data_IF_210142083113
#
_entry.id   IF_210142083113
#
_cell.length_a   1.000
_cell.length_b   1.000
_cell.length_c   1.000
_cell.angle_alpha   90.00
_cell.angle_beta   90.00
_cell.angle_gamma   90.00
#
_symmetry.space_group_name_H-M   'P 1'
#
loop_
_entity.id
_entity.type
_entity.pdbx_description
1 polymer ?
#
# COMPACT_ATOMS: atom_id res chain seq x y z
N UNK A 1 -11.22 9.33 -23.69
CA UNK A 1 -12.13 8.75 -24.51
C UNK A 1 -13.12 9.64 -25.22
N UNK A 2 -13.92 10.22 -24.30
CA UNK A 2 -15.23 11.17 -24.25
C UNK A 2 -14.59 12.34 -25.45
N UNK A 3 -13.75 12.96 -25.38
CA UNK A 3 -13.00 14.02 -26.51
C UNK A 3 -12.95 13.27 -27.85
N UNK A 4 -12.18 12.29 -27.96
CA UNK A 4 -11.85 11.50 -29.39
C UNK A 4 -12.88 10.42 -29.52
N UNK A 5 -14.06 10.99 -29.12
CA UNK A 5 -15.46 10.06 -29.90
C UNK A 5 -16.04 11.23 -30.80
N UNK A 6 -16.00 12.30 -30.23
CA UNK A 6 -16.70 13.06 -30.77
C UNK A 6 -15.68 14.19 -31.92
N UNK A 7 -14.42 13.70 -32.06
CA UNK A 7 -13.41 14.44 -32.80
C UNK A 7 -13.07 13.49 -34.02
N UNK A 8 -12.72 14.02 -35.35
CA UNK A 8 -12.20 13.13 -36.23
C UNK A 8 -10.67 13.36 -36.06
N UNK A 9 -10.10 12.24 -36.51
CA UNK A 9 -8.26 12.11 -35.98
C UNK A 9 -7.79 12.79 -34.84
N UNK A 10 -8.63 11.53 -33.93
CA UNK A 10 -8.60 11.76 -32.61
C UNK A 10 -8.13 10.35 -31.73
N UNK A 11 -7.07 10.15 -31.18
CA UNK A 11 -7.55 8.94 -30.19
C UNK A 11 -6.70 8.98 -28.71
N UNK A 12 -7.41 7.92 -27.95
CA UNK A 12 -7.24 7.98 -26.66
C UNK A 12 -6.75 6.78 -26.15
N UNK A 13 -5.64 7.30 -24.87
CA UNK A 13 -5.24 5.82 -24.51
C UNK A 13 -5.73 5.57 -23.23
N UNK A 14 -6.40 4.56 -22.93
CA UNK A 14 -7.05 4.09 -22.21
C UNK A 14 -7.58 2.49 -21.65
N UNK A 15 -8.15 2.18 -21.02
CA UNK A 15 -8.26 0.70 -20.54
C UNK A 15 -9.50 -0.04 -21.42
N UNK A 16 -9.00 -1.20 -21.97
CA UNK A 16 -10.40 -1.75 -22.87
C UNK A 16 -11.51 -1.65 -22.30
N UNK A 17 -11.55 -1.93 -21.22
CA UNK A 17 -13.26 -1.62 -20.57
C UNK A 17 -13.42 0.03 -21.02
N UNK A 18 -12.99 0.83 -20.80
CA UNK A 18 -13.23 2.07 -20.96
C UNK A 18 -13.65 2.39 -22.31
N UNK A 19 -12.99 1.54 -23.12
CA UNK A 19 -13.51 1.75 -24.83
C UNK A 19 -14.78 1.11 -25.30
N UNK A 20 -14.79 -0.35 -24.61
CA UNK A 20 -16.00 -1.04 -24.75
C UNK A 20 -17.00 -0.51 -23.90
N UNK A 21 -17.05 0.34 -22.97
CA UNK A 21 -18.00 1.07 -22.13
C UNK A 21 -19.18 2.10 -23.29
N UNK A 22 -18.05 2.86 -23.54
CA UNK A 22 -17.98 3.86 -24.73
C UNK A 22 -18.62 3.51 -25.96
N UNK A 23 -18.56 2.00 -26.31
CA UNK A 23 -18.76 1.55 -27.96
C UNK A 23 -17.69 2.64 -28.80
N UNK A 24 -16.64 3.08 -28.30
CA UNK A 24 -15.56 2.95 -29.41
C UNK A 24 -14.75 2.07 -29.42
N UNK A 25 -14.24 1.51 -30.78
CA UNK A 25 -13.57 0.89 -31.51
C UNK A 25 -11.56 0.71 -30.97
N UNK A 26 -11.44 0.30 -30.56
CA UNK A 26 -9.69 -0.10 -30.08
C UNK A 26 -9.24 -0.24 -31.17
N UNK A 27 -8.29 0.78 -31.44
CA UNK A 27 -7.28 0.85 -32.82
C UNK A 27 -5.78 0.03 -32.27
N UNK A 28 -5.52 -0.23 -31.62
CA UNK A 28 -4.28 -1.19 -31.01
C UNK A 28 -5.01 -1.37 -29.42
N UNK A 29 -3.93 -2.78 -28.91
CA UNK A 29 -4.42 -3.42 -28.07
C UNK A 29 -3.03 -3.50 -27.25
N UNK A 30 -2.81 -3.37 -26.13
CA UNK A 30 -1.33 -3.73 -25.22
C UNK A 30 -0.02 -2.86 -25.73
N UNK A 31 -0.55 -1.50 -25.60
CA UNK A 31 0.30 -0.40 -25.72
C UNK A 31 1.54 -0.38 -24.77
N UNK A 32 0.84 -1.14 -23.62
CA UNK A 32 1.97 -0.78 -22.48
C UNK A 32 3.80 -0.99 -22.82
N UNK A 33 4.42 0.01 -22.26
CA UNK A 33 5.99 -0.49 -22.36
C UNK A 33 6.33 -1.63 -21.50
N UNK A 34 5.68 -2.13 -20.71
CA UNK A 34 6.09 -3.16 -19.33
C UNK A 34 4.97 -3.65 -19.23
N UNK A 35 5.33 -5.18 -19.54
CA UNK A 35 4.00 -6.17 -19.60
C UNK A 35 3.55 -6.21 -17.69
N UNK A 36 4.75 -5.65 -16.87
CA UNK A 36 4.66 -5.46 -15.36
C UNK A 36 3.63 -4.31 -14.98
N UNK A 37 3.57 -3.61 -15.92
CA UNK A 37 2.25 -2.39 -15.48
C UNK A 37 1.49 -2.52 -14.57
N UNK A 38 1.23 -2.75 -13.58
CA UNK A 38 0.14 -2.86 -12.16
C UNK A 38 -0.08 -1.60 -11.54
N UNK A 39 -1.87 -1.29 -11.54
CA UNK A 39 -1.81 -0.35 -10.81
C UNK A 39 -2.65 -0.94 -9.14
N UNK A 40 -2.03 -0.92 -8.47
CA UNK A 40 -2.71 -0.92 -7.15
C UNK A 40 -3.99 -0.19 -6.47
N UNK A 41 -5.21 -0.65 -6.58
CA UNK A 41 -5.81 -0.41 -5.87
C UNK A 41 -6.18 -0.13 -4.24
N UNK A 42 -6.52 0.39 -3.78
CA UNK A 42 -6.94 0.48 -2.24
C UNK A 42 -8.18 0.66 -1.64
N UNK A 43 -9.18 -0.14 -1.10
CA UNK A 43 -10.30 -0.39 -0.47
C UNK A 43 -10.08 0.48 0.90
N UNK A 44 -11.00 1.44 1.04
CA UNK A 44 -10.92 2.42 2.42
C UNK A 44 -12.37 1.98 2.94
N UNK A 45 -12.21 1.14 4.03
CA UNK A 45 -13.23 0.88 5.33
C UNK A 45 -13.26 2.31 6.34
N UNK A 46 -14.68 2.15 6.95
CA UNK A 46 -14.74 3.04 8.56
C UNK A 46 -14.71 2.24 9.67
N UNK A 47 -14.82 0.77 9.00
CA UNK A 47 -14.10 -0.29 10.08
C UNK A 47 -12.99 -1.33 9.98
N UNK A 48 -12.46 -1.39 10.98
CA UNK A 48 -10.76 -2.47 11.21
C UNK A 48 -11.51 -3.93 11.00
N UNK A 49 -10.89 -4.55 9.95
CA UNK A 49 -10.93 -6.70 10.12
C UNK A 49 -10.29 -6.80 11.15
N UNK A 50 -11.32 -7.54 11.82
CA UNK A 50 -11.34 -8.02 13.17
C UNK A 50 -11.08 -9.69 13.26
N UNK A 51 -11.70 -9.98 11.56
CA UNK A 51 -11.28 -11.81 11.04
C UNK A 51 -10.04 -11.81 10.69
N UNK A 52 -9.41 -12.82 11.38
CA UNK A 52 -8.30 -13.28 10.83
C UNK A 52 -8.23 -14.26 9.74
N UNK A 53 -7.19 -14.30 8.74
CA UNK A 53 -7.08 -15.61 7.48
C UNK A 53 -6.09 -15.76 7.79
N UNK A 54 -5.95 -17.53 6.94
CA UNK A 54 -4.10 -17.65 6.68
C UNK A 54 -3.54 -16.75 6.10
N UNK A 55 -3.67 -16.23 4.94
CA UNK A 55 -3.36 -15.08 4.42
C UNK A 55 -3.36 -13.70 4.75
N UNK A 56 -3.10 -13.38 5.63
CA UNK A 56 -3.40 -12.05 5.75
C UNK A 56 -2.00 -11.19 5.28
N UNK A 57 -2.60 -9.97 5.25
CA UNK A 57 -1.40 -8.62 5.01
C UNK A 57 -1.93 -7.43 6.13
N UNK A 58 -0.98 -7.17 7.03
CA UNK A 58 -1.09 -5.87 8.15
C UNK A 58 -0.14 -4.86 7.57
N UNK A 59 -0.73 -3.69 7.05
CA UNK A 59 -0.33 -2.21 6.70
C UNK A 59 -0.17 -1.29 7.57
N UNK A 60 1.04 -0.96 8.13
CA UNK A 60 1.06 0.47 9.10
C UNK A 60 2.20 1.65 8.67
N UNK A 61 1.70 2.49 9.61
CA UNK A 61 2.16 3.90 8.88
C UNK A 61 3.62 3.79 10.52
N UNK A 62 4.52 4.40 10.45
CA UNK A 62 5.10 4.53 11.50
C UNK A 62 6.03 5.68 11.34
N UNK A 63 5.83 6.36 12.51
CA UNK A 63 6.46 7.48 12.48
C UNK A 63 7.93 7.47 13.62
N UNK A 64 9.09 7.70 13.30
CA UNK A 64 10.32 7.30 14.02
C UNK A 64 10.97 8.34 13.97
N UNK A 65 11.67 8.88 15.38
CA UNK A 65 12.98 9.92 15.59
C UNK A 65 13.67 10.31 14.29
N UNK A 66 14.25 11.22 14.39
CA UNK A 66 15.57 11.16 13.65
C UNK A 66 17.07 10.85 14.51
N UNK A 67 17.70 9.65 13.95
CA UNK A 67 18.64 9.24 14.81
C UNK A 67 19.08 8.08 13.86
N UNK A 68 20.76 7.93 14.31
CA UNK A 68 21.25 7.22 13.71
C UNK A 68 21.00 5.75 14.27
N UNK A 69 20.49 4.44 13.34
CA UNK A 69 20.28 3.10 13.42
C UNK A 69 19.00 3.33 13.99
N UNK A 70 18.21 4.34 14.49
CA UNK A 70 17.07 4.06 14.83
C UNK A 70 15.89 3.33 13.70
N UNK A 71 15.62 3.52 12.57
CA UNK A 71 15.02 2.43 11.75
C UNK A 71 15.57 0.98 12.04
N UNK A 72 16.74 0.78 11.65
CA UNK A 72 17.53 -0.59 12.03
C UNK A 72 17.02 -1.35 13.00
N UNK A 73 17.01 -0.52 14.48
CA UNK A 73 16.34 -0.95 15.88
C UNK A 73 14.85 -1.78 15.64
N UNK A 74 13.75 -0.73 15.12
CA UNK A 74 12.83 -0.65 14.87
C UNK A 74 12.56 -2.12 13.69
N UNK A 75 13.70 -2.15 12.52
CA UNK A 75 13.04 -3.47 11.89
C UNK A 75 13.76 -4.55 12.61
N UNK A 76 14.62 -4.41 13.58
CA UNK A 76 15.40 -5.26 14.22
C UNK A 76 14.02 -6.56 15.06
N UNK A 77 13.48 -5.68 15.33
CA UNK A 77 12.07 -5.99 16.14
C UNK A 77 11.06 -6.79 15.39
N UNK A 78 10.73 -7.25 14.28
CA UNK A 78 10.08 -7.59 13.48
C UNK A 78 10.95 -9.02 12.80
N UNK A 79 12.54 -8.66 12.92
CA UNK A 79 13.23 -10.04 12.28
C UNK A 79 13.00 -11.15 13.40
N UNK A 80 13.48 -10.50 14.99
CA UNK A 80 12.87 -10.93 15.86
C UNK A 80 11.64 -11.49 16.82
N UNK A 81 10.67 -10.73 16.17
CA UNK A 81 9.08 -11.55 16.24
C UNK A 81 9.21 -12.57 15.17
N UNK A 82 9.86 -12.78 14.46
CA UNK A 82 9.71 -13.60 12.76
C UNK A 82 8.64 -13.40 11.93
N UNK A 83 8.48 -12.03 11.94
CA UNK A 83 7.53 -11.34 11.06
C UNK A 83 8.08 -11.14 9.99
N UNK A 84 7.88 -11.42 8.41
CA UNK A 84 8.19 -10.98 7.34
C UNK A 84 7.53 -9.81 6.93
N UNK A 85 8.39 -8.76 6.36
CA UNK A 85 8.49 -7.44 5.81
C UNK A 85 8.25 -7.68 4.49
N UNK A 86 7.11 -7.11 3.90
CA UNK A 86 6.64 -7.14 2.38
C UNK A 86 7.03 -5.60 1.50
N UNK A 87 7.03 -4.78 2.31
CA UNK A 87 6.90 -3.50 1.83
C UNK A 87 7.59 -2.61 2.94
N UNK A 88 8.33 -1.74 2.54
CA UNK A 88 8.98 -0.69 3.18
C UNK A 88 8.90 0.59 2.62
N UNK A 89 8.86 1.51 2.59
CA UNK A 89 8.52 2.63 1.77
C UNK A 89 8.26 4.30 2.66
N UNK A 90 9.66 4.72 2.54
CA UNK A 90 9.70 6.28 2.91
C UNK A 90 8.95 7.17 2.67
N UNK A 91 8.18 8.07 2.72
CA UNK A 91 7.83 9.78 2.53
C UNK A 91 8.35 10.64 3.47
N UNK A 92 8.32 11.74 3.07
CA UNK A 92 8.48 13.41 3.69
C UNK A 92 7.58 12.90 4.79
N UNK A 93 7.83 13.29 5.67
CA UNK A 93 6.73 14.04 6.99
C UNK A 93 6.10 15.53 6.72
N UNK A 94 4.73 15.48 6.56
CA UNK A 94 4.18 16.90 6.89
C UNK A 94 4.96 18.11 7.29
N UNK A 95 5.03 19.04 7.15
CA UNK A 95 5.71 20.10 7.67
C UNK A 95 5.06 20.44 8.90
N UNK A 96 5.68 20.65 9.76
CA UNK A 96 5.27 20.88 11.49
C UNK A 96 5.05 19.84 11.94
N UNK A 97 5.48 18.78 11.82
CA UNK A 97 6.15 17.38 12.56
C UNK A 97 7.68 17.61 12.99
N UNK A 98 7.71 17.07 14.01
CA UNK A 98 9.34 16.62 15.00
C UNK A 98 9.71 15.55 14.29
N UNK A 99 8.90 15.10 13.01
CA UNK A 99 9.61 13.79 11.90
C UNK A 99 10.07 14.48 10.65
N UNK A 100 11.11 13.89 10.41
CA UNK A 100 11.13 13.81 9.02
C UNK A 100 11.08 13.45 8.25
N UNK A 101 10.65 12.00 8.05
CA UNK A 101 9.97 10.82 7.40
C UNK A 101 8.98 9.88 8.16
N UNK A 102 8.10 9.48 7.58
CA UNK A 102 7.03 8.35 7.49
C UNK A 102 7.29 7.58 7.02
N UNK A 103 7.53 6.12 7.55
CA UNK A 103 7.23 5.09 7.16
C UNK A 103 5.93 3.87 6.66
N UNK A 104 5.39 3.93 5.62
CA UNK A 104 4.78 2.92 5.29
C UNK A 104 5.48 1.33 5.35
N UNK A 105 4.55 0.56 5.88
CA UNK A 105 4.86 -0.61 6.25
C UNK A 105 3.89 -1.62 5.59
N UNK A 106 4.47 -2.90 5.12
CA UNK A 106 3.70 -3.84 5.00
C UNK A 106 4.09 -4.95 5.58
N UNK A 107 3.43 -6.27 6.22
CA UNK A 107 4.25 -7.09 6.78
C UNK A 107 3.28 -8.50 6.97
N UNK A 108 3.59 -9.99 6.35
CA UNK A 108 2.50 -10.65 6.49
C UNK A 108 1.91 -11.44 8.08
N UNK A 109 0.34 -11.41 8.20
CA UNK A 109 0.17 -11.46 9.09
C UNK A 109 -0.91 -10.54 9.78
N UNK A 110 -1.69 -10.91 10.58
CA UNK A 110 -3.21 -10.00 11.06
C UNK A 110 -2.23 -9.16 12.27
N UNK A 111 -2.95 -8.07 12.54
CA UNK A 111 -2.62 -6.59 13.18
C UNK A 111 -3.03 -7.32 15.18
N UNK A 112 -3.52 -8.39 15.03
CA UNK A 112 -4.27 -9.56 16.38
C UNK A 112 -2.86 -10.11 16.72
N UNK A 113 -2.26 -10.73 15.78
CA UNK A 113 -1.03 -11.78 16.05
C UNK A 113 -0.01 -11.29 17.27
N UNK A 114 0.29 -11.90 18.29
CA UNK A 114 0.73 -11.69 19.31
C UNK A 114 2.19 -11.31 19.29
N UNK A 115 2.62 -11.89 18.02
CA UNK A 115 4.05 -11.31 17.88
C UNK A 115 3.98 -9.80 17.74
N UNK A 116 2.97 -9.24 16.53
CA UNK A 116 3.20 -7.69 16.34
C UNK A 116 2.65 -7.57 18.03
N UNK A 117 1.71 -7.68 18.90
CA UNK A 117 0.89 -6.94 19.71
C UNK A 117 2.19 -6.75 20.66
N UNK A 118 3.49 -7.08 20.51
CA UNK A 118 4.56 -6.77 21.62
C UNK A 118 5.06 -6.07 20.81
N UNK A 119 5.29 -5.50 19.71
CA UNK A 119 6.48 -4.49 18.66
C UNK A 119 5.27 -3.38 18.90
N UNK A 120 3.35 -3.53 18.76
CA UNK A 120 2.76 -2.51 18.64
C UNK A 120 2.79 -1.75 19.98
N UNK A 121 2.38 -2.58 21.10
CA UNK A 121 2.95 -2.02 22.37
C UNK A 121 3.90 -1.01 22.85
N UNK A 122 5.30 -1.51 22.57
CA UNK A 122 6.77 -0.95 22.64
C UNK A 122 6.86 0.43 21.78
N UNK A 123 5.68 0.56 20.71
CA UNK A 123 5.86 1.60 19.59
C UNK A 123 5.00 2.27 19.81
N UNK A 124 3.83 2.27 20.34
CA UNK A 124 2.54 2.34 20.89
C UNK A 124 2.05 3.87 20.06
N UNK A 125 2.81 4.88 20.32
CA UNK A 125 2.91 5.96 20.07
C UNK A 125 3.22 7.21 18.50
N UNK A 126 4.42 5.21 18.19
CA UNK A 126 5.26 5.36 16.62
C UNK A 126 4.63 5.30 15.64
N UNK A 127 3.44 3.81 15.68
CA UNK A 127 2.85 3.30 15.18
C UNK A 127 0.90 3.64 15.12
N UNK A 128 0.42 3.79 13.53
CA UNK A 128 -0.84 3.91 13.34
C UNK A 128 -1.08 2.94 12.42
N UNK A 129 -1.95 1.85 12.46
CA UNK A 129 -2.39 0.85 12.14
C UNK A 129 -3.42 1.25 11.17
N UNK A 130 -3.18 0.95 9.60
CA UNK A 130 -4.37 1.14 8.74
C UNK A 130 -5.12 0.43 8.04
N UNK A 131 -4.44 -0.72 8.47
CA UNK A 131 -5.41 -2.06 8.66
C UNK A 131 -4.91 -3.25 8.37
N UNK A 132 -5.82 -4.62 8.59
CA UNK A 132 -5.46 -6.33 8.39
C UNK A 132 -6.31 -6.42 7.26
N UNK A 133 -5.94 -7.02 6.34
CA UNK A 133 -7.02 -7.69 5.55
C UNK A 133 -5.92 -9.08 4.63
N UNK A 134 -7.23 -10.03 4.07
CA UNK A 134 -6.74 -10.62 3.26
C UNK A 134 -5.70 -10.54 2.29
N UNK A 135 -4.82 -11.28 1.81
CA UNK A 135 -3.77 -10.33 0.59
C UNK A 135 -4.42 -11.77 -0.57
N UNK A 136 -4.97 -10.46 -1.48
CA UNK A 136 -5.28 -10.60 -2.91
C UNK A 136 -3.97 -11.21 -3.35
N UNK A 137 -4.28 -12.34 -3.73
CA UNK A 137 -2.93 -12.61 -5.02
C UNK A 137 -3.01 -12.13 -6.44
#
# INVERSE_FOLDING_TARGET
VRYADKQEDSAAICSRFAAVQRGVPILYDKIEDSKDNHTRFIVLSGTENQVISKNDKTSILVNLSDGHGVLAEFLQEFHDAKINLTKLESRPAKKGTDFKYVFYIDFEGHFLNSNFQIILKRYIDNIKLLGSYPRMI
#
